data_IF_107666810152
#
_entry.id   IF_107666810152
#
_cell.length_a   1.000
_cell.length_b   1.000
_cell.length_c   1.000
_cell.angle_alpha   90.00
_cell.angle_beta   90.00
_cell.angle_gamma   90.00
#
_symmetry.space_group_name_H-M   'P 1'
#
loop_
_entity.id
_entity.type
_entity.pdbx_description
1 polymer ?
#
# COMPACT_ATOMS: atom_id res chain seq x y z
N UNK A 1 -44.68 -6.96 -47.19
CA UNK A 1 -43.99 -6.01 -46.97
C UNK A 1 -43.29 -6.02 -45.71
N UNK A 2 -42.10 -6.24 -45.06
CA UNK A 2 -41.95 -5.49 -43.46
C UNK A 2 -41.38 -3.86 -43.39
N UNK A 3 -42.10 -3.26 -42.51
CA UNK A 3 -41.97 -1.88 -42.59
C UNK A 3 -40.80 -1.39 -42.62
N UNK A 4 -40.38 -0.35 -42.95
CA UNK A 4 -39.37 0.65 -43.07
C UNK A 4 -38.31 0.83 -41.92
N UNK A 5 -39.59 1.18 -40.71
CA UNK A 5 -39.14 1.32 -39.38
C UNK A 5 -38.63 0.00 -38.62
N UNK A 6 -38.56 -1.04 -39.14
CA UNK A 6 -38.20 -2.24 -38.29
C UNK A 6 -36.34 -2.73 -38.57
N UNK A 7 -36.19 -2.19 -39.84
CA UNK A 7 -34.70 -2.05 -40.37
C UNK A 7 -34.02 -0.76 -39.61
N UNK A 8 -34.69 0.49 -39.35
CA UNK A 8 -33.87 1.33 -39.07
C UNK A 8 -33.66 0.82 -37.12
N UNK A 9 -34.23 0.61 -36.59
CA UNK A 9 -34.35 0.42 -35.41
C UNK A 9 -33.63 -0.50 -35.06
N UNK A 10 -33.24 -1.72 -35.87
CA UNK A 10 -32.32 -2.66 -35.85
C UNK A 10 -30.97 -2.23 -35.93
N UNK A 11 -31.23 -1.54 -37.03
CA UNK A 11 -29.21 -0.74 -37.47
C UNK A 11 -28.61 -0.07 -36.15
N UNK A 12 -29.64 0.16 -35.59
CA UNK A 12 -29.87 1.27 -34.16
C UNK A 12 -29.23 0.34 -32.96
N UNK A 13 -30.02 -0.67 -32.86
CA UNK A 13 -29.58 -2.07 -31.82
C UNK A 13 -27.94 -2.33 -31.79
N UNK A 14 -28.00 -3.06 -33.32
CA UNK A 14 -26.94 -3.17 -34.03
C UNK A 14 -25.19 -2.08 -33.66
N UNK A 15 -25.55 -0.83 -33.76
CA UNK A 15 -24.55 0.40 -33.78
C UNK A 15 -24.16 0.12 -32.05
N UNK A 16 -25.44 0.21 -31.37
CA UNK A 16 -24.94 0.18 -29.99
C UNK A 16 -24.24 -0.89 -29.42
N UNK A 17 -25.06 -2.01 -29.67
CA UNK A 17 -23.89 -3.59 -29.23
C UNK A 17 -22.95 -3.58 -30.13
N UNK A 18 -22.14 -3.06 -30.92
CA UNK A 18 -21.00 -3.03 -31.69
C UNK A 18 -19.86 -2.12 -30.97
N UNK A 19 -20.29 -0.66 -30.13
CA UNK A 19 -20.09 0.17 -29.47
C UNK A 19 -19.60 -0.43 -28.40
N UNK A 20 -20.54 -1.16 -27.58
CA UNK A 20 -20.38 -1.55 -26.28
C UNK A 20 -19.44 -3.00 -26.65
N UNK A 21 -19.18 -3.25 -27.24
CA UNK A 21 -18.22 -4.63 -27.68
C UNK A 21 -17.00 -4.12 -27.66
N UNK A 22 -16.61 -3.27 -28.34
CA UNK A 22 -15.03 -2.57 -28.82
C UNK A 22 -14.69 -2.10 -27.52
N UNK A 23 -15.76 -0.94 -26.48
CA UNK A 23 -15.50 -0.92 -25.52
C UNK A 23 -14.61 -2.01 -24.39
N UNK A 24 -15.41 -2.98 -24.28
CA UNK A 24 -15.18 -4.38 -23.39
C UNK A 24 -14.03 -4.69 -23.73
N UNK A 25 -13.55 -4.60 -25.21
CA UNK A 25 -12.49 -5.23 -25.70
C UNK A 25 -11.16 -4.62 -25.42
N UNK A 26 -11.24 -2.86 -25.08
CA UNK A 26 -9.85 -1.85 -24.73
C UNK A 26 -9.85 -2.21 -23.23
N UNK A 27 -11.01 -2.61 -22.29
CA UNK A 27 -10.87 -2.91 -21.03
C UNK A 27 -10.08 -3.80 -20.54
N UNK A 28 -10.11 -5.03 -21.31
CA UNK A 28 -9.05 -5.99 -21.12
C UNK A 28 -7.52 -6.09 -21.33
N UNK A 29 -7.50 -5.24 -21.99
CA UNK A 29 -6.01 -4.61 -21.79
C UNK A 29 -5.35 -3.82 -20.97
N UNK A 30 -6.77 -3.55 -20.06
CA UNK A 30 -5.98 -2.91 -18.82
C UNK A 30 -5.69 -3.88 -17.85
N UNK A 31 -4.20 -4.03 -17.47
CA UNK A 31 -3.95 -4.69 -16.71
C UNK A 31 -5.15 -4.90 -15.03
N UNK A 32 -5.48 -6.10 -14.72
CA UNK A 32 -6.02 -6.36 -13.29
C UNK A 32 -4.82 -5.69 -12.06
N UNK A 33 -5.06 -4.55 -11.58
CA UNK A 33 -4.52 -3.65 -11.01
C UNK A 33 -4.01 -2.38 -10.91
N UNK A 34 -4.84 -1.95 -12.07
CA UNK A 34 -4.61 -0.54 -11.45
C UNK A 34 -6.07 0.13 -11.14
N UNK A 35 -6.42 0.05 -9.88
CA UNK A 35 -7.43 0.41 -9.32
C UNK A 35 -7.64 1.95 -9.44
N UNK A 36 -8.95 2.32 -10.35
CA UNK A 36 -9.53 4.03 -10.89
C UNK A 36 -9.68 4.78 -9.21
N UNK A 37 -9.23 4.20 -8.41
CA UNK A 37 -8.83 5.25 -7.05
C UNK A 37 -7.63 6.75 -7.75
N UNK A 38 -8.68 7.45 -8.21
CA UNK A 38 -8.37 8.68 -8.40
C UNK A 38 -6.54 9.13 -8.24
N UNK A 39 -6.16 8.72 -9.17
CA UNK A 39 -4.35 9.43 -9.00
C UNK A 39 -4.63 10.93 -9.22
N UNK A 40 -5.41 11.41 -8.27
CA UNK A 40 -5.83 13.00 -8.76
C UNK A 40 -4.02 13.52 -9.03
N UNK A 41 -4.53 14.11 -10.13
CA UNK A 41 -3.51 14.59 -11.22
C UNK A 41 -3.25 16.10 -10.64
N UNK A 42 -2.70 15.92 -9.26
CA UNK A 42 -2.14 17.17 -8.78
C UNK A 42 -0.62 17.15 -7.73
N UNK A 43 -0.02 17.70 -7.19
CA UNK A 43 0.91 17.53 -5.77
C UNK A 43 0.39 16.44 -5.09
N UNK A 44 0.64 15.55 -5.16
CA UNK A 44 0.25 14.67 -4.13
C UNK A 44 1.48 14.76 -2.77
N UNK A 45 0.88 15.22 -1.61
CA UNK A 45 1.88 15.49 -0.39
C UNK A 45 2.85 14.25 -0.19
N UNK A 46 3.85 14.06 -0.42
CA UNK A 46 5.09 13.34 0.09
C UNK A 46 4.73 13.02 1.62
N UNK A 47 4.47 11.59 2.67
CA UNK A 47 3.99 11.54 4.16
C UNK A 47 5.04 10.44 4.16
N UNK A 48 5.60 10.82 5.51
CA UNK A 48 6.04 9.95 6.28
C UNK A 48 5.28 8.95 6.72
N UNK A 49 5.89 7.66 7.53
CA UNK A 49 4.76 7.03 8.37
C UNK A 49 5.59 7.04 9.16
N UNK A 50 5.59 8.41 10.39
CA UNK A 50 5.95 8.27 11.28
C UNK A 50 5.89 7.35 12.56
N UNK A 51 4.75 7.10 13.11
CA UNK A 51 4.03 6.18 14.02
C UNK A 51 3.93 4.74 13.95
N UNK A 52 3.40 4.62 12.48
CA UNK A 52 3.53 3.01 11.54
C UNK A 52 2.95 2.91 10.46
N UNK A 53 3.71 1.52 9.96
CA UNK A 53 3.63 1.32 8.89
C UNK A 53 3.12 -0.15 8.13
N UNK A 54 2.40 -0.82 7.58
CA UNK A 54 2.17 -1.80 7.52
C UNK A 54 1.29 -2.58 6.12
N UNK A 55 1.67 -3.35 5.72
CA UNK A 55 1.59 -4.61 4.50
C UNK A 55 0.14 -5.15 4.74
N UNK A 56 -0.82 -4.76 3.91
CA UNK A 56 -2.57 -5.45 4.48
C UNK A 56 -2.04 -6.99 3.76
N UNK A 57 -2.23 -7.99 4.24
CA UNK A 57 -2.27 -9.40 3.90
C UNK A 57 -3.45 -9.65 3.17
N UNK A 58 -4.80 -9.15 3.38
CA UNK A 58 -5.41 -9.56 2.14
C UNK A 58 -5.78 -8.72 1.11
N UNK A 59 -4.81 -7.85 0.97
CA UNK A 59 -4.84 -7.16 -0.29
C UNK A 59 -3.12 -6.33 -0.69
N UNK A 60 -2.23 -7.45 -1.38
CA UNK A 60 -0.97 -6.94 -1.84
C UNK A 60 -0.87 -5.88 -1.89
N UNK A 61 -1.74 -5.70 -2.60
CA UNK A 61 -1.65 -3.90 -3.03
C UNK A 61 -1.95 -3.02 -2.35
N UNK A 62 -2.34 -3.06 -0.92
CA UNK A 62 -2.47 -1.98 0.17
C UNK A 62 -1.72 -2.02 1.22
N UNK A 63 -0.79 -0.86 1.25
CA UNK A 63 -0.42 -0.45 2.44
C UNK A 63 -1.13 0.42 3.55
N UNK A 64 -0.82 0.35 5.01
CA UNK A 64 -1.42 1.39 5.58
C UNK A 64 0.16 1.92 6.26
N UNK A 65 -0.18 3.33 6.02
CA UNK A 65 0.59 4.50 6.56
C UNK A 65 -0.16 5.46 7.86
N UNK A 66 0.38 5.51 8.95
CA UNK A 66 0.15 7.00 9.93
C UNK A 66 1.39 7.63 9.89
N UNK A 67 1.33 8.94 10.24
CA UNK A 67 2.02 9.93 10.30
C UNK A 67 2.55 10.23 11.87
N UNK A 68 3.43 10.76 12.41
CA UNK A 68 3.51 11.58 13.71
C UNK A 68 2.48 12.45 14.29
N UNK A 69 1.47 13.06 13.39
CA UNK A 69 0.74 13.83 13.71
C UNK A 69 -0.72 12.78 13.63
N UNK A 70 -0.45 11.04 13.82
CA UNK A 70 -1.61 10.27 14.14
C UNK A 70 -2.19 10.27 12.79
N UNK A 71 -2.47 10.62 11.93
CA UNK A 71 -3.07 11.04 10.61
C UNK A 71 -3.18 9.71 9.68
N UNK A 72 -4.24 8.69 9.15
CA UNK A 72 -3.88 7.44 8.58
C UNK A 72 -4.57 7.43 7.31
N UNK A 73 -3.04 6.78 6.83
CA UNK A 73 -3.36 7.23 5.45
C UNK A 73 -3.36 5.54 4.30
N UNK A 74 -4.18 5.46 3.33
CA UNK A 74 -3.87 4.36 2.50
C UNK A 74 -3.44 4.29 1.35
N UNK A 75 -2.07 3.42 1.29
CA UNK A 75 -1.40 3.91 -0.46
C UNK A 75 -1.36 2.44 -0.84
N UNK A 76 -1.07 2.67 -2.23
CA UNK A 76 -0.83 1.36 -2.73
C UNK A 76 0.78 0.64 -2.19
N UNK A 77 1.12 -0.44 -2.46
CA UNK A 77 2.72 -0.78 -2.04
C UNK A 77 3.41 -0.20 -2.98
N UNK A 78 3.02 -0.02 -4.06
CA UNK A 78 3.91 0.43 -5.19
C UNK A 78 4.32 1.77 -4.97
N UNK A 79 3.53 2.64 -4.30
CA UNK A 79 3.35 4.31 -3.32
C UNK A 79 4.33 4.81 -2.34
N UNK A 80 5.15 3.26 -1.75
CA UNK A 80 5.65 2.95 -0.64
C UNK A 80 6.57 2.25 -0.97
N UNK A 81 7.85 2.82 -0.81
CA UNK A 81 9.29 2.97 -1.60
C UNK A 81 9.70 2.49 -3.09
N UNK A 82 8.47 1.79 -3.70
CA UNK A 82 8.54 1.72 -4.61
C UNK A 82 8.65 0.08 -5.77
N UNK A 83 8.08 0.21 -7.04
CA UNK A 83 7.97 -1.42 -7.22
C UNK A 83 9.45 -1.27 -7.54
N UNK A 84 9.67 -2.85 -6.89
CA UNK A 84 11.68 -3.01 -6.85
C UNK A 84 12.67 -2.61 -5.39
N UNK A 85 11.80 -1.62 -4.46
CA UNK A 85 12.27 -1.43 -3.40
C UNK A 85 11.52 -1.68 -2.51
N UNK A 86 11.23 -2.93 -1.55
CA UNK A 86 11.06 -3.24 -0.31
C UNK A 86 11.72 -2.82 0.44
N UNK A 87 12.68 -2.55 0.67
CA UNK A 87 14.06 -2.99 2.03
C UNK A 87 14.61 -1.44 2.16
N UNK A 88 13.36 -0.54 2.98
CA UNK A 88 13.99 0.19 3.61
C UNK A 88 14.42 -0.64 5.13
N UNK A 89 15.85 -0.38 5.25
CA UNK A 89 16.23 -0.93 6.96
C UNK A 89 15.81 -0.43 7.79
N UNK A 90 15.64 -1.16 9.02
CA UNK A 90 15.64 -0.92 10.68
C UNK A 90 17.14 -1.40 10.95
N UNK A 91 17.63 -0.06 11.69
CA UNK A 91 18.87 -0.47 12.23
C UNK A 91 19.01 -1.40 14.22
N UNK A 92 19.73 -1.65 14.32
CA UNK A 92 20.27 -1.84 15.58
C UNK A 92 19.32 -2.90 16.53
N UNK A 93 18.35 -3.55 15.21
CA UNK A 93 17.13 -4.19 15.90
C UNK A 93 17.41 -5.43 16.80
N UNK A 94 16.81 -5.69 18.20
CA UNK A 94 16.96 -7.03 18.57
C UNK A 94 15.99 -7.99 18.36
N UNK A 95 15.85 -9.45 18.43
CA UNK A 95 14.44 -9.87 18.53
C UNK A 95 14.10 -10.02 19.94
N UNK A 96 12.52 -10.02 20.14
CA UNK A 96 11.98 -10.50 21.32
C UNK A 96 12.35 -12.05 21.55
N UNK A 97 12.91 -12.27 22.85
CA UNK A 97 12.13 -13.37 23.09
C UNK A 97 11.23 -13.85 23.29
N UNK A 98 11.16 -15.23 22.85
CA UNK A 98 9.60 -16.20 23.52
C UNK A 98 9.21 -16.49 24.36
N UNK A 99 8.09 -16.19 25.64
CA UNK A 99 7.52 -15.13 25.51
C UNK A 99 8.19 -13.62 25.41
N UNK A 100 7.52 -12.56 25.04
CA UNK A 100 7.77 -11.15 24.61
C UNK A 100 7.90 -10.41 25.60
N UNK A 101 9.12 -10.82 26.35
CA UNK A 101 9.38 -10.15 27.94
C UNK A 101 10.97 -9.00 27.55
N UNK A 102 11.71 -9.62 26.31
CA UNK A 102 12.56 -8.85 26.51
C UNK A 102 13.42 -8.93 25.15
N UNK A 103 14.36 -7.99 25.14
CA UNK A 103 15.24 -8.15 23.46
C UNK A 103 16.76 -9.05 23.60
N UNK A 104 16.76 -10.06 22.72
CA UNK A 104 17.63 -11.20 22.55
C UNK A 104 18.25 -10.91 21.29
N UNK A 105 19.91 -11.35 21.49
CA UNK A 105 20.53 -11.48 20.16
C UNK A 105 21.47 -10.05 20.37
N UNK A 106 22.59 -9.87 19.41
CA UNK A 106 23.02 -9.10 18.85
C UNK A 106 21.95 -8.41 17.94
N UNK A 107 22.11 -6.84 18.29
CA UNK A 107 21.67 -6.17 17.39
C UNK A 107 21.87 -6.14 16.33
N UNK A 108 21.05 -6.23 14.74
CA UNK A 108 21.43 -6.38 13.60
C UNK A 108 20.02 -5.32 12.74
N UNK A 109 20.43 -5.49 11.56
CA UNK A 109 19.60 -4.55 10.45
C UNK A 109 18.50 -5.45 9.99
N UNK A 110 17.57 -4.92 9.62
CA UNK A 110 16.69 -5.75 9.24
C UNK A 110 15.08 -4.99 8.67
N UNK A 111 14.51 -5.96 7.43
CA UNK A 111 13.92 -5.38 6.57
C UNK A 111 12.08 -5.94 6.65
N UNK A 112 11.73 -5.29 7.23
CA UNK A 112 10.29 -5.47 8.00
C UNK A 112 9.07 -5.15 7.07
N UNK A 113 8.22 -5.95 7.21
CA UNK A 113 6.87 -6.27 6.07
C UNK A 113 6.13 -4.93 6.76
N UNK A 114 6.42 -4.58 8.34
CA UNK A 114 5.75 -3.02 9.23
C UNK A 114 6.30 -3.33 10.15
N UNK A 115 5.65 -1.61 10.84
CA UNK A 115 6.45 -1.59 11.99
C UNK A 115 5.42 -0.53 13.00
N UNK A 116 5.55 -0.50 13.77
CA UNK A 116 4.66 0.75 14.74
C UNK A 116 5.61 1.44 15.71
N UNK A 117 5.59 1.92 16.14
CA UNK A 117 6.25 3.07 17.34
C UNK A 117 4.90 2.68 18.95
N UNK A 118 6.11 2.05 19.75
CA UNK A 118 5.22 1.50 20.92
C UNK A 118 6.03 2.99 22.12
N UNK A 119 4.89 3.41 22.40
CA UNK A 119 4.63 4.45 23.28
C UNK A 119 5.45 3.96 24.72
N UNK A 120 5.23 2.53 25.27
CA UNK A 120 5.73 2.18 26.26
C UNK A 120 7.01 1.61 26.82
N UNK A 121 7.79 0.82 25.67
CA UNK A 121 9.04 0.83 25.06
C UNK A 121 9.97 1.56 24.10
N UNK A 122 9.42 2.39 24.02
CA UNK A 122 10.18 3.85 23.17
C UNK A 122 10.72 3.05 22.21
N UNK A 123 10.14 1.64 21.93
CA UNK A 123 10.85 1.36 20.48
C UNK A 123 10.05 1.21 19.53
N UNK A 124 10.72 1.47 18.23
CA UNK A 124 10.16 0.80 16.66
C UNK A 124 9.75 -0.98 16.97
N UNK A 125 8.35 -1.28 16.90
CA UNK A 125 8.33 -2.70 16.92
C UNK A 125 7.99 -3.23 15.63
N UNK A 126 9.08 -3.84 14.73
CA UNK A 126 9.39 -4.28 13.72
C UNK A 126 8.97 -5.92 13.54
N UNK A 127 7.82 -5.91 11.93
CA UNK A 127 7.25 -7.26 11.79
C UNK A 127 8.19 -7.85 10.76
N UNK A 128 8.93 -9.15 11.17
CA UNK A 128 10.00 -9.96 9.68
C UNK A 128 8.28 -10.72 8.83
N UNK A 129 9.27 -10.83 7.73
CA UNK A 129 8.37 -12.12 6.83
C UNK A 129 7.83 -13.16 7.39
N UNK A 130 8.79 -13.51 8.48
CA UNK A 130 8.76 -15.15 9.18
C UNK A 130 7.58 -14.63 10.65
N UNK A 131 7.24 -13.49 10.99
CA UNK A 131 6.21 -12.78 12.03
C UNK A 131 6.58 -12.95 13.15
N UNK A 132 8.42 -12.78 12.97
CA UNK A 132 9.01 -12.29 14.24
C UNK A 132 8.89 -10.81 14.79
N UNK A 133 8.88 -10.66 15.92
CA UNK A 133 8.94 -8.83 16.60
C UNK A 133 10.26 -8.77 16.74
N UNK A 134 10.46 -7.75 16.47
CA UNK A 134 11.80 -7.20 16.51
C UNK A 134 11.40 -5.81 17.27
N UNK A 135 12.66 -5.29 18.04
CA UNK A 135 12.48 -3.67 19.02
C UNK A 135 13.91 -3.43 18.32
N UNK A 136 13.73 -2.64 17.20
CA UNK A 136 14.81 -1.12 17.19
C UNK A 136 14.43 0.08 17.97
N UNK A 137 15.46 0.46 18.10
CA UNK A 137 15.53 1.87 18.32
C UNK A 137 15.35 2.90 17.56
N UNK A 138 14.15 3.78 18.12
CA UNK A 138 13.70 4.97 17.33
C UNK A 138 14.49 5.76 17.30
N UNK A 139 15.81 6.41 17.52
CA UNK A 139 16.84 7.30 17.51
C UNK A 139 17.43 6.97 16.50
N UNK A 140 18.04 5.83 16.31
CA UNK A 140 19.14 4.65 15.09
C UNK A 140 18.32 5.35 13.69
N UNK A 141 16.72 5.15 13.61
CA UNK A 141 15.77 4.96 12.53
C UNK A 141 14.80 6.18 12.25
N UNK A 142 15.26 7.44 12.98
CA UNK A 142 14.51 8.64 12.51
C UNK A 142 14.34 8.42 11.08
N UNK A 143 15.30 8.71 10.15
CA UNK A 143 15.68 8.81 8.97
C UNK A 143 15.45 7.53 7.97
N UNK A 144 15.10 6.07 8.72
CA UNK A 144 14.99 4.89 8.03
C UNK A 144 13.65 4.84 7.94
N UNK A 145 12.84 5.33 8.15
CA UNK A 145 10.94 4.90 8.43
C UNK A 145 10.73 5.08 6.84
N UNK A 146 9.68 4.54 7.10
CA UNK A 146 8.72 4.23 5.31
C UNK A 146 8.45 5.98 4.90
N UNK A 147 8.73 6.26 3.43
CA UNK A 147 8.51 7.07 3.08
C UNK A 147 7.03 6.84 2.04
N UNK A 148 6.21 7.24 1.97
CA UNK A 148 5.35 7.08 0.97
C UNK A 148 4.54 8.39 0.36
N UNK A 149 3.91 8.08 -0.90
CA UNK A 149 3.72 9.23 -2.23
C UNK A 149 1.97 8.57 -2.48
N UNK A 150 1.45 9.28 -2.94
CA UNK A 150 0.35 9.25 -3.61
C UNK A 150 -1.11 8.25 -2.99
N UNK A 151 -0.99 8.74 -1.41
CA UNK A 151 -1.72 8.08 -0.19
C UNK A 151 -2.93 8.39 -0.13
N UNK A 152 -3.89 7.79 0.07
CA UNK A 152 -5.43 8.81 0.21
C UNK A 152 -5.60 8.71 2.20
N UNK A 153 -5.91 9.98 2.80
CA UNK A 153 -6.27 10.07 3.96
C UNK A 153 -7.10 8.92 4.23
N UNK A 154 -7.11 8.06 5.27
CA UNK A 154 -8.39 7.44 5.49
C UNK A 154 -9.40 7.86 7.02
N UNK A 155 -10.36 8.74 7.16
CA UNK A 155 -10.82 9.07 8.56
C UNK A 155 -11.21 8.06 9.66
#
# INVERSE_FOLDING_TARGET
>A
MFAPWFQRSYNILSAVLMMALISCGQLNAATPGRSLERRYAGDIPFVWCGFSFSLTARDPWVSNCQNDKQERFRCHTIDCPGEDQPQFELRGCQRYATPRAELEGTPQNMYPVGYHYNDITHLLEATDRDGFIWGCQLAANNNNRVGCHGCARVS
#
